data_IF_327338556165
#
_entry.id   IF_327338556165
#
_cell.length_a   1.000
_cell.length_b   1.000
_cell.length_c   1.000
_cell.angle_alpha   90.00
_cell.angle_beta   90.00
_cell.angle_gamma   90.00
#
_symmetry.space_group_name_H-M   'P 1'
#
loop_
_entity.id
_entity.type
_entity.pdbx_description
1 polymer ?
#
# COMPACT_ATOMS: atom_id res chain seq x y z
N UNK A 1 10.99 -2.15 17.57
CA UNK A 1 10.80 -1.41 16.62
C UNK A 1 11.01 -1.05 14.81
N UNK A 2 10.40 -1.63 14.54
CA UNK A 2 10.82 -1.72 13.16
C UNK A 2 11.68 -0.49 12.68
N UNK A 3 13.09 -0.64 11.83
CA UNK A 3 13.57 0.77 12.20
C UNK A 3 12.69 1.43 11.17
N UNK A 4 12.29 2.72 10.73
CA UNK A 4 12.26 3.64 9.54
C UNK A 4 12.88 4.45 9.18
N UNK A 5 13.14 4.23 7.96
CA UNK A 5 14.31 5.08 7.25
C UNK A 5 13.50 6.36 6.40
N UNK A 6 14.23 7.18 6.86
CA UNK A 6 13.59 8.40 6.46
C UNK A 6 13.98 8.64 5.09
N UNK A 7 12.83 9.56 4.19
CA UNK A 7 13.37 9.93 3.09
C UNK A 7 12.41 11.05 2.46
N UNK A 8 12.88 11.73 1.86
CA UNK A 8 12.33 13.10 1.41
C UNK A 8 11.60 12.70 -0.15
N UNK A 9 10.03 13.19 0.84
CA UNK A 9 9.18 12.51 -0.34
C UNK A 9 9.03 14.13 -0.90
N UNK A 10 9.11 14.51 -2.21
CA UNK A 10 8.60 16.03 -3.46
C UNK A 10 7.19 15.39 -3.06
N UNK A 11 6.19 16.92 -3.15
CA UNK A 11 4.85 16.68 -3.65
C UNK A 11 3.98 18.16 -3.94
N UNK A 12 2.94 17.69 -5.06
CA UNK A 12 2.61 18.96 -5.20
C UNK A 12 2.20 19.85 -4.14
N UNK A 13 2.13 20.76 -3.40
CA UNK A 13 1.41 21.71 -2.73
C UNK A 13 0.12 21.24 -2.42
N UNK A 14 -0.58 21.33 -3.43
CA UNK A 14 -2.04 21.17 -3.67
C UNK A 14 -2.72 19.70 -2.73
N UNK A 15 -1.90 18.65 -3.15
CA UNK A 15 -2.08 17.21 -2.73
C UNK A 15 -1.20 16.78 -1.38
N UNK A 16 -0.35 17.91 -1.34
CA UNK A 16 -0.16 18.23 0.32
C UNK A 16 -1.35 18.67 1.21
N UNK A 17 -2.18 19.65 0.82
CA UNK A 17 -3.09 20.10 1.64
C UNK A 17 -4.50 19.34 1.72
N UNK A 18 -4.38 18.60 0.64
CA UNK A 18 -5.74 17.61 0.72
C UNK A 18 -5.67 16.18 1.68
N UNK A 19 -4.33 15.56 1.58
CA UNK A 19 -3.92 14.81 2.56
C UNK A 19 -3.24 15.57 3.75
N UNK A 20 -3.42 16.48 4.19
CA UNK A 20 -3.42 16.94 5.55
C UNK A 20 -4.70 17.08 5.85
N UNK A 21 -5.64 17.61 5.06
CA UNK A 21 -7.16 17.79 5.25
C UNK A 21 -7.94 15.70 5.59
N UNK A 22 -7.05 15.26 4.69
CA UNK A 22 -7.35 13.93 5.20
C UNK A 22 -7.16 13.41 6.46
N UNK A 23 -6.10 13.52 6.67
CA UNK A 23 -5.41 13.17 7.83
C UNK A 23 -5.95 13.45 9.29
N UNK A 24 -6.59 15.08 9.02
CA UNK A 24 -7.31 15.36 10.71
C UNK A 24 -8.24 14.97 10.10
N UNK A 25 -9.57 14.92 9.40
CA UNK A 25 -10.68 14.20 9.26
C UNK A 25 -10.41 12.86 9.94
N UNK A 26 -9.41 12.08 10.04
CA UNK A 26 -9.58 10.49 10.54
C UNK A 26 -8.38 10.59 11.75
N UNK A 27 -8.78 11.49 12.44
CA UNK A 27 -7.10 11.98 13.37
C UNK A 27 -6.06 11.18 13.92
N UNK A 28 -5.19 11.08 12.48
CA UNK A 28 -4.29 10.81 11.88
C UNK A 28 -3.33 11.81 11.58
N UNK A 29 -2.02 11.56 11.91
CA UNK A 29 -0.87 12.74 11.30
C UNK A 29 -0.41 12.19 10.23
N UNK A 30 -0.05 13.07 9.12
CA UNK A 30 0.17 13.09 8.05
C UNK A 30 1.09 12.21 7.04
N UNK A 31 2.37 11.70 8.27
CA UNK A 31 3.17 10.48 8.00
C UNK A 31 2.24 9.42 8.35
N UNK A 32 1.27 9.19 9.36
CA UNK A 32 0.83 8.09 9.68
C UNK A 32 -0.49 7.91 8.41
N UNK A 33 -1.15 8.83 8.02
CA UNK A 33 -2.04 8.92 6.38
C UNK A 33 -1.02 8.25 5.57
N UNK A 34 0.03 8.27 4.91
CA UNK A 34 1.19 8.23 3.90
C UNK A 34 1.32 7.08 3.76
N UNK A 35 1.65 6.46 5.28
CA UNK A 35 1.96 4.99 5.57
C UNK A 35 1.24 4.39 5.32
N UNK A 36 -0.23 4.62 5.92
CA UNK A 36 -1.57 3.75 5.35
C UNK A 36 -1.43 3.83 4.30
N UNK A 37 -1.71 4.46 3.39
CA UNK A 37 -2.33 4.87 2.41
C UNK A 37 -1.15 3.98 1.01
N UNK A 38 0.27 3.93 1.75
CA UNK A 38 1.24 3.35 0.56
C UNK A 38 0.89 1.76 1.06
N UNK A 39 0.82 1.18 2.21
CA UNK A 39 0.65 0.36 2.51
C UNK A 39 -0.86 -0.87 1.99
N UNK A 40 -1.83 -0.15 1.88
CA UNK A 40 -2.91 -0.31 1.35
C UNK A 40 -2.87 -0.82 -0.15
N UNK A 41 -2.10 0.70 -0.99
CA UNK A 41 -1.66 0.47 -2.29
C UNK A 41 -0.88 -0.92 -2.60
N UNK A 42 0.29 -0.97 -1.51
CA UNK A 42 1.17 -2.74 -1.93
C UNK A 42 0.05 -3.48 -1.80
N UNK A 43 -0.74 -3.73 -0.79
CA UNK A 43 -1.13 -4.77 -0.52
C UNK A 43 -2.38 -5.11 -2.05
N UNK A 44 -2.74 -4.47 -2.49
CA UNK A 44 -3.72 -4.15 -3.24
C UNK A 44 -3.48 -5.11 -4.62
N UNK A 45 -2.19 -4.19 -4.98
CA UNK A 45 -1.21 -4.90 -5.94
C UNK A 45 -0.63 -6.08 -5.98
N UNK A 46 0.03 -6.04 -4.93
CA UNK A 46 0.18 -7.86 -4.55
C UNK A 46 -1.13 -9.09 -4.67
N UNK A 47 -2.39 -8.47 -3.98
CA UNK A 47 -3.47 -8.91 -4.74
C UNK A 47 -3.42 -9.39 -6.18
N UNK A 48 -3.53 -8.34 -6.90
CA UNK A 48 -3.76 -7.81 -8.55
C UNK A 48 -2.59 -8.93 -9.11
N UNK A 49 -1.64 -9.32 -8.67
CA UNK A 49 -0.14 -9.77 -9.35
C UNK A 49 -0.86 -11.51 -8.92
N UNK A 50 -1.31 -11.87 -7.41
CA UNK A 50 -1.25 -13.16 -7.33
C UNK A 50 -2.61 -13.87 -8.02
N UNK A 51 -3.39 -13.06 -8.74
CA UNK A 51 -4.53 -13.39 -9.67
C UNK A 51 -3.98 -13.90 -10.95
N UNK A 52 -2.91 -14.10 -11.59
CA UNK A 52 -2.06 -13.84 -12.37
C UNK A 52 -1.33 -15.29 -12.60
N UNK A 53 -1.12 -15.97 -11.52
CA UNK A 53 -0.53 -17.69 -11.54
C UNK A 53 -1.81 -18.23 -11.58
N UNK A 54 -1.80 -19.35 -12.50
CA UNK A 54 -2.78 -20.38 -12.94
C UNK A 54 -2.28 -21.32 -11.60
N UNK A 55 -3.64 -21.78 -11.01
CA UNK A 55 -3.28 -22.93 -10.27
C UNK A 55 -2.35 -23.81 -10.78
N UNK A 56 -1.67 -24.46 -9.39
CA UNK A 56 -0.57 -25.54 -9.66
C UNK A 56 -1.56 -26.61 -10.50
N UNK A 57 -1.32 -26.91 -11.61
CA UNK A 57 -2.08 -28.19 -12.49
C UNK A 57 -0.87 -29.22 -11.00
N UNK A 58 -1.60 -29.90 -10.54
CA UNK A 58 -1.39 -31.18 -9.82
C UNK A 58 -1.40 -32.04 -11.14
N UNK A 59 -0.20 -32.81 -11.28
CA UNK A 59 0.02 -33.53 -12.09
C UNK A 59 -0.02 -35.07 -11.18
N UNK A 60 -1.24 -35.66 -11.20
CA UNK A 60 -1.61 -36.91 -9.58
C UNK A 60 -2.99 -36.55 -10.59
N UNK A 61 -3.54 -37.77 -11.05
CA UNK A 61 -3.63 -39.33 -11.18
C UNK A 61 -4.48 -40.20 -11.70
N UNK A 62 -4.38 -40.34 -12.80
CA UNK A 62 -5.22 -41.82 -13.68
C UNK A 62 -5.07 -42.77 -14.16
N UNK A 63 -4.99 -44.52 -13.51
CA UNK A 63 -4.25 -45.09 -13.54
C UNK A 63 -4.35 -45.73 -14.64
#
# INVERSE_FOLDING_TARGET
>A
MAEKKGFLLRLNPEMLAELERWAQDEFRSVNGQIEYLLNEALKKQRRGKKGSEPPPTDPTTDQ
#
